data_IF_108900719249
#
_entry.id   IF_108900719249
#
_cell.length_a   1.000
_cell.length_b   1.000
_cell.length_c   1.000
_cell.angle_alpha   90.00
_cell.angle_beta   90.00
_cell.angle_gamma   90.00
#
_symmetry.space_group_name_H-M   'P 1'
#
loop_
_entity.id
_entity.type
_entity.pdbx_description
1 polymer ?
#
# COMPACT_ATOMS: atom_id res chain seq x y z
N UNK A 1 27.36 28.35 7.83
CA UNK A 1 27.27 28.34 5.63
C UNK A 1 27.95 26.61 5.89
N UNK A 2 29.41 26.20 6.29
CA UNK A 2 29.39 24.27 6.29
C UNK A 2 28.17 23.72 6.45
N UNK A 3 27.08 23.86 7.60
CA UNK A 3 26.14 23.13 8.36
C UNK A 3 24.99 22.90 7.15
N UNK A 4 24.87 24.34 6.56
CA UNK A 4 23.51 24.20 6.03
C UNK A 4 23.75 23.65 4.56
N UNK A 5 25.66 23.98 4.10
CA UNK A 5 25.90 23.23 2.77
C UNK A 5 25.31 21.32 2.80
N UNK A 6 25.99 21.26 4.18
CA UNK A 6 25.55 20.05 4.33
C UNK A 6 24.45 19.14 4.47
N UNK A 7 23.50 19.89 5.27
CA UNK A 7 22.53 19.60 5.18
C UNK A 7 21.62 19.60 3.19
N UNK A 8 22.20 20.49 2.78
CA UNK A 8 21.18 20.63 1.16
C UNK A 8 21.80 19.50 0.39
N UNK A 9 23.15 18.94 0.61
CA UNK A 9 23.83 18.01 -0.14
C UNK A 9 23.49 16.56 0.73
N UNK A 10 22.83 16.76 1.68
CA UNK A 10 22.20 15.50 2.10
C UNK A 10 20.98 15.29 1.59
N UNK A 11 20.17 16.15 1.49
CA UNK A 11 18.48 16.38 0.89
C UNK A 11 18.89 15.92 -0.64
N UNK A 12 19.67 16.16 -1.26
CA UNK A 12 20.19 15.92 -2.56
C UNK A 12 20.39 14.63 -3.06
N UNK A 13 21.45 13.89 -2.19
CA UNK A 13 22.30 12.64 -2.67
C UNK A 13 20.63 11.88 -2.05
N UNK A 14 19.89 11.78 -1.06
CA UNK A 14 18.67 11.65 -0.87
C UNK A 14 17.44 11.07 -1.73
N UNK A 15 17.53 12.70 -2.24
CA UNK A 15 16.68 12.67 -3.12
C UNK A 15 17.14 11.90 -4.73
N UNK A 16 18.27 11.78 -4.89
CA UNK A 16 18.59 11.22 -6.08
C UNK A 16 18.60 9.57 -5.70
N UNK A 17 18.92 8.78 -4.83
CA UNK A 17 18.46 7.24 -4.32
C UNK A 17 17.04 7.32 -4.57
N UNK A 18 16.00 8.53 -4.05
CA UNK A 18 14.85 8.22 -4.04
C UNK A 18 14.47 8.09 -5.14
N UNK A 19 14.98 9.16 -6.35
CA UNK A 19 14.04 8.99 -7.90
C UNK A 19 14.83 8.23 -8.52
N UNK A 20 15.89 7.43 -8.66
CA UNK A 20 16.42 5.93 -9.36
C UNK A 20 15.73 4.69 -8.59
N UNK A 21 15.29 4.64 -7.65
CA UNK A 21 14.61 3.60 -6.94
C UNK A 21 13.44 3.94 -7.28
N UNK A 22 12.86 4.96 -7.66
CA UNK A 22 11.28 5.60 -8.05
C UNK A 22 11.26 5.01 -9.54
N UNK A 23 12.41 5.69 -10.36
CA UNK A 23 12.42 5.39 -11.83
C UNK A 23 12.53 3.80 -12.15
N UNK A 24 12.82 2.78 -11.21
CA UNK A 24 13.07 1.35 -11.05
C UNK A 24 11.57 1.24 -11.03
N UNK A 25 11.03 1.19 -9.86
CA UNK A 25 10.15 0.60 -9.22
C UNK A 25 9.31 1.48 -10.37
N UNK A 26 8.81 1.72 -10.99
CA UNK A 26 8.20 2.13 -12.14
C UNK A 26 8.21 1.90 -13.65
N UNK A 27 9.25 1.19 -13.73
CA UNK A 27 9.37 0.23 -15.15
C UNK A 27 10.12 0.73 -16.19
N UNK A 28 10.63 1.81 -15.91
CA UNK A 28 11.73 2.32 -16.98
C UNK A 28 12.68 1.40 -17.49
N UNK A 29 13.31 0.55 -16.27
CA UNK A 29 14.76 -0.90 -16.36
C UNK A 29 13.66 -2.13 -16.82
N UNK A 30 12.84 -2.29 -18.10
CA UNK A 30 12.72 -3.77 -18.20
C UNK A 30 13.42 -4.99 -18.37
N UNK A 31 13.64 -5.28 -17.08
CA UNK A 31 13.99 -6.97 -17.14
C UNK A 31 13.24 -7.86 -17.53
N UNK A 32 13.83 -8.80 -18.57
CA UNK A 32 12.91 -9.85 -18.99
C UNK A 32 12.60 -11.00 -18.64
N UNK A 33 11.22 -11.61 -17.76
CA UNK A 33 10.98 -12.41 -17.30
C UNK A 33 11.60 -14.47 -18.03
N UNK A 34 12.33 -14.59 -17.16
CA UNK A 34 13.10 -15.82 -17.46
C UNK A 34 11.79 -16.80 -16.54
N UNK A 35 11.52 -18.02 -17.24
CA UNK A 35 10.60 -18.75 -16.92
C UNK A 35 11.63 -20.28 -16.48
N UNK A 36 11.21 -20.80 -15.30
CA UNK A 36 11.69 -22.12 -14.61
C UNK A 36 10.39 -22.52 -14.55
N UNK A 37 10.29 -24.05 -14.67
CA UNK A 37 8.88 -24.42 -13.86
C UNK A 37 9.15 -25.16 -12.70
N UNK A 38 8.59 -25.02 -11.30
CA UNK A 38 9.11 -26.28 -10.61
C UNK A 38 7.31 -27.23 -9.99
N UNK A 39 7.43 -28.41 -9.90
CA UNK A 39 7.14 -29.36 -9.70
C UNK A 39 6.73 -29.40 -8.27
N UNK A 40 4.97 -29.25 -7.63
CA UNK A 40 4.90 -29.81 -6.58
C UNK A 40 5.07 -31.11 -6.17
N UNK A 41 6.05 -31.47 -4.17
CA UNK A 41 5.32 -32.72 -3.63
C UNK A 41 4.73 -32.22 -2.60
N UNK A 42 3.31 -32.96 -2.35
CA UNK A 42 3.16 -33.07 -1.48
C UNK A 42 3.56 -33.42 -0.02
N UNK A 43 3.27 -32.52 0.77
CA UNK A 43 3.42 -32.97 2.29
C UNK A 43 2.25 -32.98 3.53
N UNK A 44 1.76 -34.25 3.75
CA UNK A 44 0.52 -34.61 4.38
C UNK A 44 0.56 -34.41 6.19
N UNK A 45 0.42 -33.10 6.71
CA UNK A 45 0.45 -33.49 8.02
C UNK A 45 -1.17 -33.15 8.84
N UNK A 46 -1.29 -34.12 9.34
CA UNK A 46 -2.54 -34.01 10.25
C UNK A 46 -2.38 -33.82 11.62
N UNK A 47 -3.23 -32.66 11.99
CA UNK A 47 -3.04 -32.49 13.77
C UNK A 47 -4.31 -31.82 13.33
N UNK A 48 -5.55 -33.23 14.53
CA UNK A 48 -6.48 -32.58 15.20
C UNK A 48 -6.51 -31.16 16.02
N UNK A 49 -7.00 -30.61 16.25
CA UNK A 49 -7.06 -29.29 17.35
C UNK A 49 -9.10 -28.95 17.22
N UNK A 50 -9.22 -29.71 18.79
CA UNK A 50 -10.51 -29.16 18.84
C UNK A 50 -10.89 -27.62 19.23
N UNK A 51 -11.78 -27.32 18.77
CA UNK A 51 -12.27 -25.95 19.12
C UNK A 51 -13.88 -25.50 18.80
N UNK A 52 -14.36 -25.21 19.95
CA UNK A 52 -15.61 -24.98 20.52
C UNK A 52 -16.49 -24.29 19.30
N UNK A 53 -17.35 -24.74 18.90
CA UNK A 53 -18.84 -24.19 18.04
C UNK A 53 -18.47 -22.63 18.31
N UNK A 54 -18.32 -21.79 17.13
CA UNK A 54 -18.45 -20.60 17.62
C UNK A 54 -20.18 -20.64 16.02
N UNK A 55 -21.37 -20.01 16.24
CA UNK A 55 -22.23 -20.18 15.47
C UNK A 55 -21.63 -19.99 13.81
N UNK A 56 -21.99 -21.00 13.29
CA UNK A 56 -21.66 -21.30 11.55
C UNK A 56 -22.54 -21.18 11.11
N UNK A 57 -22.20 -19.69 9.98
CA UNK A 57 -23.10 -19.26 9.10
C UNK A 57 -23.55 -20.14 7.94
N UNK A 58 -24.59 -19.75 7.79
CA UNK A 58 -25.23 -21.37 5.99
C UNK A 58 -23.87 -21.00 4.98
N UNK A 59 -23.38 -21.92 4.90
CA UNK A 59 -22.50 -22.46 3.43
C UNK A 59 -22.84 -21.41 1.95
N UNK A 60 -23.94 -20.84 2.18
CA UNK A 60 -24.73 -20.42 1.06
C UNK A 60 -24.16 -19.14 0.67
N UNK A 61 -24.16 -18.56 1.79
CA UNK A 61 -23.94 -16.76 1.90
C UNK A 61 -22.40 -16.59 0.94
N UNK A 62 -22.95 -15.84 0.06
CA UNK A 62 -22.39 -15.26 -1.06
C UNK A 62 -21.79 -13.38 -0.74
N UNK A 63 -20.74 -13.42 -0.78
CA UNK A 63 -20.41 -11.74 -0.30
C UNK A 63 -19.09 -11.45 -2.00
N UNK A 64 -19.77 -10.62 -2.50
CA UNK A 64 -19.04 -9.66 -3.92
C UNK A 64 -17.94 -8.52 -3.68
N UNK A 65 -17.20 -8.24 -3.67
CA UNK A 65 -16.37 -6.97 -3.15
C UNK A 65 -15.85 -6.37 -4.49
N UNK A 66 -15.96 -5.03 -4.88
CA UNK A 66 -15.08 -4.70 -5.88
C UNK A 66 -13.71 -4.28 -4.89
N UNK A 67 -12.70 -4.37 -6.11
CA UNK A 67 -11.08 -3.92 -5.33
C UNK A 67 -10.66 -3.43 -6.21
N UNK A 68 -11.04 -1.89 -6.14
CA UNK A 68 -10.54 -0.55 -7.05
C UNK A 68 -9.33 0.15 -6.60
N UNK A 69 -8.69 0.37 -7.20
CA UNK A 69 -6.95 1.30 -7.03
C UNK A 69 -5.97 1.05 -7.76
N UNK A 70 -4.56 1.61 -7.23
CA UNK A 70 -3.21 1.27 -7.79
C UNK A 70 -2.75 -0.03 -7.79
N UNK A 71 -1.28 0.03 -7.88
CA UNK A 71 -0.99 -0.85 -7.92
C UNK A 71 -0.64 -2.12 -6.60
N UNK A 72 -1.21 -1.47 -5.73
CA UNK A 72 -1.70 -2.44 -4.38
C UNK A 72 -2.99 -3.28 -4.31
N UNK A 73 -3.67 -2.49 -5.24
CA UNK A 73 -5.09 -3.79 -6.15
C UNK A 73 -4.47 -4.68 -6.38
N UNK A 74 -3.87 -4.15 -8.03
CA UNK A 74 -3.16 -4.96 -8.61
C UNK A 74 -2.21 -6.05 -8.27
N UNK A 75 -1.24 -6.25 -7.01
CA UNK A 75 -0.72 -6.87 -6.38
C UNK A 75 0.51 -6.82 -7.06
N UNK A 76 1.24 -6.16 -7.13
CA UNK A 76 2.50 -5.65 -7.64
C UNK A 76 3.00 -5.94 -6.38
N UNK A 77 4.70 -6.90 -6.52
CA UNK A 77 5.33 -7.52 -5.24
C UNK A 77 5.16 -8.67 -4.71
N UNK A 78 3.99 -9.56 -4.89
CA UNK A 78 3.62 -10.60 -4.51
C UNK A 78 3.78 -11.34 -5.01
N UNK A 79 4.85 -12.59 -5.10
CA UNK A 79 5.62 -13.20 -5.44
C UNK A 79 4.54 -14.80 -5.75
N UNK A 80 4.04 -15.05 -4.67
CA UNK A 80 2.94 -16.07 -4.25
C UNK A 80 1.77 -16.56 -5.06
N UNK A 81 1.07 -15.51 -4.91
CA UNK A 81 -0.52 -15.27 -5.55
C UNK A 81 -0.16 -14.45 -6.59
N UNK A 82 0.67 -13.48 -6.68
CA UNK A 82 0.51 -12.75 -7.80
C UNK A 82 -1.01 -11.52 -7.95
N UNK A 83 -1.80 -11.70 -6.80
CA UNK A 83 -3.22 -10.80 -6.76
C UNK A 83 -3.43 -10.13 -5.54
N UNK A 84 -1.96 -10.07 -5.03
CA UNK A 84 -1.65 -9.45 -3.55
C UNK A 84 -2.92 -9.63 -2.61
N UNK A 85 -3.69 -8.49 -2.03
CA UNK A 85 -4.10 -9.11 -1.07
C UNK A 85 -5.78 -9.38 -0.97
N UNK A 86 -6.01 -9.48 -2.51
CA UNK A 86 -7.37 -9.66 -3.43
C UNK A 86 -7.57 -11.44 -2.72
N UNK A 87 -6.58 -12.29 -3.53
CA UNK A 87 -6.92 -13.70 -3.58
C UNK A 87 -6.51 -14.20 -2.24
N UNK A 88 -5.50 -13.66 -1.25
CA UNK A 88 -5.66 -13.75 0.05
C UNK A 88 -6.75 -13.60 0.77
N UNK A 89 -7.98 -12.55 0.80
CA UNK A 89 -8.67 -12.33 1.45
C UNK A 89 -9.55 -12.83 0.73
N UNK A 90 -10.10 -13.64 -0.90
CA UNK A 90 -11.30 -14.13 -0.76
C UNK A 90 -10.42 -15.91 -0.21
N UNK A 91 -9.78 -16.15 0.03
CA UNK A 91 -8.83 -17.11 0.79
C UNK A 91 -9.51 -17.42 2.03
N UNK A 92 -9.01 -16.25 2.75
CA UNK A 92 -9.45 -16.19 3.95
C UNK A 92 -10.72 -16.12 4.15
N UNK A 93 -11.70 -15.77 3.53
CA UNK A 93 -13.01 -15.59 4.26
C UNK A 93 -13.53 -16.50 3.87
N UNK A 94 -13.70 -17.71 2.92
CA UNK A 94 -14.07 -18.81 3.10
C UNK A 94 -13.36 -19.97 3.53
N UNK A 95 -12.38 -19.89 4.01
CA UNK A 95 -11.15 -20.79 5.11
C UNK A 95 -11.70 -20.66 6.31
N UNK A 96 -12.08 -19.30 6.60
CA UNK A 96 -12.43 -18.72 8.12
C UNK A 96 -13.91 -19.24 8.22
N UNK A 97 -14.59 -19.78 7.53
CA UNK A 97 -16.17 -19.79 7.32
C UNK A 97 -16.98 -18.70 7.58
N UNK A 98 -15.97 -17.50 6.93
CA UNK A 98 -17.16 -15.92 7.39
C UNK A 98 -18.01 -16.22 6.01
N UNK A 99 -17.97 -16.41 4.71
CA UNK A 99 -19.32 -16.82 3.67
C UNK A 99 -18.69 -18.40 3.21
N UNK A 100 -19.42 -18.68 2.39
CA UNK A 100 -19.66 -19.84 1.74
C UNK A 100 -18.96 -19.03 0.26
N UNK A 101 -19.26 -18.36 -0.17
CA UNK A 101 -18.03 -18.12 -1.41
C UNK A 101 -17.82 -16.81 -1.32
N UNK A 102 -16.55 -16.22 -2.15
CA UNK A 102 -16.27 -14.75 -2.19
C UNK A 102 -16.04 -14.65 -3.39
N UNK A 103 -16.19 -13.55 -4.00
CA UNK A 103 -15.99 -13.26 -5.51
C UNK A 103 -15.55 -11.69 -5.44
N UNK A 104 -14.33 -11.63 -6.21
CA UNK A 104 -13.76 -10.39 -5.91
C UNK A 104 -13.09 -9.61 -7.35
N UNK A 105 -13.96 -8.37 -7.77
CA UNK A 105 -13.80 -8.01 -8.61
C UNK A 105 -12.46 -7.53 -8.74
N UNK A 106 -12.03 -7.87 -9.87
CA UNK A 106 -10.58 -6.86 -9.98
C UNK A 106 -10.46 -6.09 -10.60
N UNK A 107 -10.62 -4.63 -9.91
CA UNK A 107 -9.75 -3.60 -10.91
C UNK A 107 -8.54 -2.47 -10.19
N UNK A 108 -7.63 -3.43 -10.05
CA UNK A 108 -6.14 -2.41 -9.40
C UNK A 108 -5.36 -1.99 -11.23
N UNK A 109 -5.00 -0.98 -11.10
CA UNK A 109 -4.14 -0.64 -12.34
C UNK A 109 -2.82 0.13 -11.35
N UNK A 110 -1.77 -0.18 -11.86
CA UNK A 110 -0.76 0.35 -11.28
C UNK A 110 0.11 1.31 -11.85
N UNK A 111 0.31 2.33 -10.87
CA UNK A 111 0.71 3.64 -11.28
C UNK A 111 -0.50 4.84 -11.39
N UNK A 112 -1.73 3.95 -10.94
CA UNK A 112 -2.87 5.29 -10.88
C UNK A 112 -2.78 6.22 -10.04
N UNK A 113 -3.45 7.51 -10.34
CA UNK A 113 -3.65 8.38 -9.03
C UNK A 113 -5.37 8.04 -9.20
N UNK A 114 -5.23 8.91 -7.64
CA UNK A 114 -6.94 9.13 -7.47
C UNK A 114 -7.95 9.77 -8.80
N UNK A 115 -6.85 11.08 -9.23
CA UNK A 115 -8.08 11.54 -10.35
C UNK A 115 -8.44 10.59 -11.72
N UNK A 116 -7.49 9.33 -11.76
CA UNK A 116 -7.11 8.31 -12.74
C UNK A 116 -8.02 7.17 -12.02
N UNK A 117 -7.98 6.68 -11.10
CA UNK A 117 -8.74 6.08 -10.55
C UNK A 117 -10.58 6.22 -11.06
N UNK A 118 -10.73 7.63 -10.92
CA UNK A 118 -12.14 8.03 -10.54
C UNK A 118 -12.51 8.58 -11.86
N UNK A 119 -11.58 8.79 -12.98
CA UNK A 119 -12.15 8.61 -13.59
C UNK A 119 -12.28 7.50 -14.85
N UNK A 120 -11.39 6.36 -14.52
CA UNK A 120 -11.90 5.04 -15.04
C UNK A 120 -13.16 4.22 -14.21
N UNK A 121 -13.96 4.20 -12.67
CA UNK A 121 -15.20 4.33 -12.53
C UNK A 121 -15.78 5.25 -13.13
N UNK A 122 -16.05 6.81 -13.63
CA UNK A 122 -16.84 7.67 -14.20
C UNK A 122 -17.01 6.86 -15.51
N UNK A 123 -16.15 6.50 -16.11
CA UNK A 123 -16.11 6.25 -18.01
C UNK A 123 -16.60 4.60 -17.99
N UNK A 124 -16.09 3.52 -17.00
CA UNK A 124 -16.34 2.16 -17.64
C UNK A 124 -17.98 1.81 -17.06
N UNK A 125 -18.36 1.20 -17.80
CA UNK A 125 -19.83 0.81 -17.52
C UNK A 125 -19.70 -1.07 -17.05
N UNK A 126 -18.83 -1.54 -17.01
CA UNK A 126 -18.79 -2.60 -15.80
C UNK A 126 -18.24 -2.48 -14.66
N UNK A 127 -17.02 -1.67 -14.37
CA UNK A 127 -16.39 -1.24 -13.32
C UNK A 127 -18.13 -0.97 -12.57
N UNK A 128 -19.08 0.09 -12.81
CA UNK A 128 -20.49 0.76 -12.46
C UNK A 128 -21.09 -0.52 -12.14
N UNK A 129 -20.82 -1.55 -13.32
CA UNK A 129 -21.85 -2.54 -12.64
C UNK A 129 -21.48 -3.70 -11.89
N UNK A 130 -20.00 -3.78 -11.53
CA UNK A 130 -19.62 -4.48 -10.55
C UNK A 130 -19.55 -3.64 -8.94
N UNK A 131 -20.20 -2.26 -8.98
CA UNK A 131 -20.06 -2.20 -7.94
C UNK A 131 -21.68 -2.20 -7.67
N UNK A 132 -22.23 -1.84 -8.32
CA UNK A 132 -23.95 -1.96 -8.13
C UNK A 132 -24.37 -3.54 -7.57
N UNK A 133 -23.49 -4.48 -8.06
CA UNK A 133 -23.60 -6.05 -7.10
C UNK A 133 -22.65 -6.09 -6.33
N UNK A 134 -22.12 -5.28 -5.77
CA UNK A 134 -20.75 -5.71 -4.44
C UNK A 134 -21.72 -5.42 -3.06
N UNK A 135 -21.14 -5.70 -2.44
CA UNK A 135 -21.31 -5.84 -0.48
C UNK A 135 -20.03 -4.89 0.01
N UNK A 136 -19.49 -4.88 -0.81
CA UNK A 136 -18.35 -3.75 -0.37
C UNK A 136 -17.31 -3.57 -1.62
N UNK A 137 -16.85 -2.11 -1.82
CA UNK A 137 -16.43 -1.33 -2.23
C UNK A 137 -13.92 -1.18 -1.30
N UNK A 138 -13.59 -1.84 -1.58
CA UNK A 138 -12.22 -1.59 -1.23
C UNK A 138 -11.16 -0.69 -2.31
N UNK A 139 -10.71 0.15 -1.75
CA UNK A 139 -9.94 1.12 -2.08
C UNK A 139 -8.82 1.49 -2.02
N UNK A 140 -7.88 1.26 -2.75
CA UNK A 140 -6.16 1.85 -2.64
C UNK A 140 -6.10 2.83 -3.22
N UNK A 141 -5.70 4.19 -3.08
CA UNK A 141 -5.31 5.20 -3.77
C UNK A 141 -4.37 6.11 -3.06
N UNK A 142 -3.57 6.94 -3.61
CA UNK A 142 -2.84 8.44 -2.72
C UNK A 142 -1.62 8.14 -2.42
N UNK A 143 -0.87 6.84 -2.88
CA UNK A 143 0.53 6.59 -2.81
C UNK A 143 1.10 7.30 -4.45
N UNK A 144 0.39 6.94 -5.50
CA UNK A 144 0.84 7.70 -6.75
C UNK A 144 0.51 9.58 -6.42
N UNK A 145 -0.40 9.58 -6.09
CA UNK A 145 -0.58 11.21 -5.89
C UNK A 145 0.72 11.70 -5.00
N UNK A 146 0.63 11.07 -3.84
CA UNK A 146 2.32 11.87 -3.21
C UNK A 146 3.23 11.73 -4.19
N UNK A 147 3.45 10.21 -3.87
CA UNK A 147 5.19 10.14 -4.59
C UNK A 147 5.36 10.78 -6.20
N UNK A 148 4.58 10.76 -7.13
CA UNK A 148 4.71 11.27 -8.64
C UNK A 148 4.67 12.88 -8.11
N UNK A 149 3.83 13.46 -7.04
CA UNK A 149 4.43 14.50 -6.80
C UNK A 149 5.75 15.42 -6.56
N UNK A 150 5.61 14.41 -5.60
CA UNK A 150 7.28 14.91 -4.78
C UNK A 150 8.48 14.28 -5.87
N UNK A 151 8.00 13.62 -6.88
CA UNK A 151 9.62 12.73 -7.62
C UNK A 151 9.81 14.05 -8.84
N UNK A 152 8.30 15.36 -9.13
CA UNK A 152 8.46 16.28 -10.11
C UNK A 152 8.79 17.16 -9.44
N UNK A 153 8.86 17.54 -8.12
CA UNK A 153 9.46 18.62 -7.40
C UNK A 153 10.40 18.68 -6.55
N UNK A 154 11.30 17.78 -7.15
CA UNK A 154 12.69 16.87 -6.34
C UNK A 154 13.31 18.49 -5.63
N UNK A 155 13.49 19.74 -6.71
CA UNK A 155 14.28 20.67 -6.44
C UNK A 155 13.59 21.80 -5.74
N UNK A 156 13.04 21.64 -5.07
CA UNK A 156 11.60 22.53 -4.26
C UNK A 156 11.90 22.27 -3.05
N UNK A 157 12.05 23.45 -2.29
CA UNK A 157 12.55 23.88 -0.52
C UNK A 157 11.65 23.08 0.33
N UNK A 158 11.47 22.59 1.60
CA UNK A 158 10.91 21.90 2.09
C UNK A 158 9.89 22.49 2.75
N UNK A 159 9.76 23.92 2.81
CA UNK A 159 8.12 24.62 2.58
C UNK A 159 7.70 24.64 1.72
N UNK A 160 8.05 24.50 0.24
CA UNK A 160 7.64 24.50 -0.75
C UNK A 160 7.06 23.03 -1.07
N UNK A 161 8.04 21.83 -0.54
CA UNK A 161 7.28 20.26 -0.63
C UNK A 161 5.63 20.67 0.34
N UNK A 162 5.73 21.03 1.22
CA UNK A 162 4.72 20.72 2.55
C UNK A 162 3.75 21.53 1.85
N UNK A 163 3.89 23.08 1.17
CA UNK A 163 2.07 23.67 0.01
C UNK A 163 2.20 22.64 -0.29
N UNK A 164 2.82 22.51 -1.61
CA UNK A 164 2.44 21.14 -2.33
C UNK A 164 1.29 19.91 -1.37
N UNK A 165 2.07 19.19 -0.81
CA UNK A 165 1.65 18.04 -0.43
C UNK A 165 0.04 18.54 0.45
N UNK A 166 -0.23 19.54 0.77
CA UNK A 166 -1.37 20.17 1.41
C UNK A 166 -2.24 20.91 -0.47
N UNK A 167 -1.90 20.77 -1.20
CA UNK A 167 -2.72 20.95 -2.11
C UNK A 167 -3.26 19.82 -2.62
N UNK A 168 -2.17 18.95 -3.22
CA UNK A 168 -2.46 17.33 -3.56
C UNK A 168 -3.37 16.68 -2.94
N UNK A 169 -2.89 16.64 -1.47
CA UNK A 169 -3.95 16.39 -1.02
C UNK A 169 -5.54 17.09 -0.54
N UNK A 170 -5.44 17.82 -1.19
CA UNK A 170 -7.21 18.49 -1.07
C UNK A 170 -7.82 17.96 -2.58
N UNK A 171 -6.81 17.75 -3.46
CA UNK A 171 -7.19 17.35 -4.74
C UNK A 171 -7.66 15.77 -4.44
N UNK A 172 -6.91 15.03 -3.68
CA UNK A 172 -7.22 13.17 -3.28
C UNK A 172 -8.02 13.51 -2.52
N UNK A 173 -8.66 14.58 -1.84
CA UNK A 173 -9.39 14.19 -1.09
C UNK A 173 -10.98 14.55 -1.69
N UNK A 174 -11.14 15.06 -2.70
CA UNK A 174 -12.40 15.66 -3.91
C UNK A 174 -12.36 14.62 -4.84
N UNK A 175 -11.33 13.87 -4.94
CA UNK A 175 -11.39 12.17 -5.93
C UNK A 175 -12.11 11.15 -5.00
N UNK A 176 -11.98 11.16 -3.76
CA UNK A 176 -12.08 9.78 -2.84
C UNK A 176 -13.54 10.46 -2.76
N UNK A 177 -13.98 11.86 -1.95
CA UNK A 177 -15.52 11.72 -1.90
C UNK A 177 -16.12 11.04 -3.17
N UNK A 178 -15.91 11.69 -4.36
CA UNK A 178 -16.46 11.76 -5.51
C UNK A 178 -16.60 9.91 -6.26
N UNK A 179 -15.49 9.23 -5.64
CA UNK A 179 -15.17 7.80 -5.43
C UNK A 179 -16.62 6.90 -4.84
N UNK A 180 -16.67 7.50 -3.40
CA UNK A 180 -17.93 6.93 -2.36
C UNK A 180 -18.76 7.40 -3.08
N UNK A 181 -19.07 8.58 -3.06
CA UNK A 181 -20.20 8.96 -3.56
C UNK A 181 -20.94 8.07 -5.12
N UNK A 182 -19.91 7.75 -6.14
CA UNK A 182 -20.59 7.06 -7.16
C UNK A 182 -20.82 5.95 -6.86
N UNK A 183 -19.95 5.30 -5.86
CA UNK A 183 -20.21 3.69 -5.59
C UNK A 183 -21.63 3.86 -4.55
N UNK A 184 -21.97 4.62 -3.53
CA UNK A 184 -23.27 4.72 -3.15
C UNK A 184 -24.34 5.07 -3.89
N UNK A 185 -24.09 5.81 -5.26
CA UNK A 185 -25.32 5.98 -5.97
C UNK A 185 -25.28 4.62 -6.84
N UNK A 186 -24.82 3.84 -7.23
CA UNK A 186 -24.59 2.96 -7.90
C UNK A 186 -25.02 1.60 -6.68
N UNK A 187 -24.94 1.67 -5.41
CA UNK A 187 -25.25 1.00 -4.71
C UNK A 187 -25.51 1.50 -3.34
N UNK A 188 -27.01 1.84 -2.59
CA UNK A 188 -27.19 2.85 -1.50
C UNK A 188 -26.61 1.73 -0.29
N UNK A 189 -26.46 0.56 -0.56
CA UNK A 189 -25.76 -0.53 0.66
C UNK A 189 -24.45 -1.38 0.72
N UNK A 190 -23.55 -0.30 -0.37
CA UNK A 190 -22.15 -1.17 -0.24
C UNK A 190 -21.59 -0.62 0.46
N UNK A 191 -20.82 -1.01 1.40
CA UNK A 191 -19.92 -0.75 2.53
C UNK A 191 -18.35 -0.40 2.01
N UNK A 192 -17.64 0.78 2.35
CA UNK A 192 -16.78 0.99 1.97
C UNK A 192 -15.37 1.23 2.62
N UNK A 193 -14.46 0.12 2.21
CA UNK A 193 -13.38 0.34 3.37
C UNK A 193 -11.72 1.05 2.21
N UNK A 194 -11.58 1.81 2.78
CA UNK A 194 -10.61 2.78 2.48
C UNK A 194 -8.61 2.55 2.87
N UNK A 195 -8.59 1.94 1.99
CA UNK A 195 -6.61 1.83 2.49
C UNK A 195 -6.17 2.83 2.64
N UNK A 196 -5.10 2.97 3.39
CA UNK A 196 -4.08 3.80 3.23
C UNK A 196 -3.02 4.06 2.71
N UNK A 197 -1.94 4.69 2.66
CA UNK A 197 -0.65 4.46 2.31
C UNK A 197 0.42 4.24 3.40
N UNK A 198 1.82 4.16 2.95
CA UNK A 198 2.73 4.05 3.99
C UNK A 198 4.09 4.62 3.25
N UNK A 199 5.14 5.28 3.93
CA UNK A 199 6.29 5.16 3.79
C UNK A 199 7.18 4.37 3.30
N UNK A 200 7.32 3.86 2.11
CA UNK A 200 8.57 2.89 1.56
C UNK A 200 9.90 2.97 1.95
N UNK A 201 10.08 4.37 2.19
CA UNK A 201 11.67 4.31 2.36
C UNK A 201 11.82 4.52 3.49
N UNK A 202 10.94 4.53 4.45
CA UNK A 202 11.34 5.06 6.05
C UNK A 202 12.60 3.95 6.30
N UNK A 203 12.11 3.02 6.40
CA UNK A 203 13.85 1.66 6.92
C UNK A 203 15.06 2.63 6.44
N UNK A 204 15.36 3.09 4.95
CA UNK A 204 16.27 3.50 4.70
C UNK A 204 16.47 5.12 4.87
N UNK A 205 15.72 5.61 5.24
CA UNK A 205 15.83 7.35 5.72
C UNK A 205 14.85 7.88 6.35
N UNK A 206 14.80 7.12 7.78
CA UNK A 206 13.98 6.90 8.94
C UNK A 206 14.62 8.52 9.87
N UNK A 207 15.42 9.31 9.46
CA UNK A 207 15.07 10.74 9.91
C UNK A 207 14.99 11.77 8.52
N UNK A 208 14.74 11.51 7.65
CA UNK A 208 13.94 12.16 6.66
C UNK A 208 12.58 12.20 7.03
N UNK A 209 11.98 13.45 7.70
CA UNK A 209 10.77 13.06 8.30
C UNK A 209 9.68 13.87 7.76
N UNK A 210 9.75 14.33 6.57
CA UNK A 210 9.50 15.38 5.82
C UNK A 210 8.42 14.22 5.40
N UNK A 211 8.61 13.26 4.20
CA UNK A 211 7.84 12.10 3.54
C UNK A 211 7.20 11.33 4.78
N UNK A 212 7.20 10.74 6.04
CA UNK A 212 6.70 10.36 6.85
C UNK A 212 5.11 11.36 6.93
N UNK A 213 5.90 12.65 7.19
CA UNK A 213 4.97 13.57 7.65
C UNK A 213 3.65 14.15 6.32
N UNK A 214 4.11 13.41 5.09
CA UNK A 214 3.50 13.62 4.18
C UNK A 214 2.29 12.60 3.75
N UNK A 215 3.00 11.12 4.07
CA UNK A 215 2.37 10.25 4.16
C UNK A 215 0.82 10.46 5.61
N UNK A 216 1.68 11.01 6.26
CA UNK A 216 0.62 11.28 7.71
C UNK A 216 -0.32 11.88 7.24
N UNK A 217 -0.17 13.28 6.38
CA UNK A 217 -1.14 14.14 5.88
C UNK A 217 -2.07 13.29 4.99
N UNK A 218 -1.83 12.89 3.73
CA UNK A 218 -2.60 11.49 2.96
C UNK A 218 -3.22 10.68 3.89
N UNK A 219 -2.77 9.93 4.93
CA UNK A 219 -3.64 9.17 5.83
C UNK A 219 -4.83 9.49 6.24
N UNK A 220 -4.48 10.93 6.80
CA UNK A 220 -5.00 12.13 8.18
C UNK A 220 -6.35 12.09 6.89
N UNK A 221 -6.09 12.83 5.90
CA UNK A 221 -7.07 13.40 4.60
C UNK A 221 -8.05 11.97 4.24
N UNK A 222 -7.39 10.64 3.81
CA UNK A 222 -8.29 9.72 3.56
C UNK A 222 -9.21 9.36 4.72
N UNK A 223 -8.71 9.25 5.72
CA UNK A 223 -9.60 8.99 7.13
C UNK A 223 -10.43 10.06 7.23
N UNK A 224 -10.21 11.53 7.11
CA UNK A 224 -11.61 12.17 7.44
C UNK A 224 -12.80 11.91 6.87
N UNK A 225 -12.26 12.37 5.34
CA UNK A 225 -13.08 11.84 3.70
C UNK A 225 -13.85 10.45 4.44
N UNK A 226 -13.38 9.52 4.56
CA UNK A 226 -14.07 8.09 4.67
C UNK A 226 -14.81 8.51 5.93
N UNK A 227 -14.79 8.80 7.02
CA UNK A 227 -15.85 9.30 8.34
C UNK A 227 -16.50 10.36 8.03
N UNK A 228 -16.68 10.75 6.62
CA UNK A 228 -17.86 11.46 6.31
C UNK A 228 -19.33 10.26 5.90
N UNK A 229 -18.74 9.39 5.63
CA UNK A 229 -19.97 7.52 4.93
C UNK A 229 -20.08 7.00 6.32
N UNK A 230 -21.60 6.94 6.34
CA UNK A 230 -21.78 5.85 7.22
C UNK A 230 -21.15 4.39 6.52
N UNK A 231 -21.18 3.17 7.87
CA UNK A 231 -20.67 1.82 6.41
C UNK A 231 -19.33 1.87 6.06
N UNK A 232 -18.52 2.69 6.66
CA UNK A 232 -17.03 2.93 6.27
C UNK A 232 -16.02 2.85 6.57
N UNK A 233 -14.66 2.01 6.48
CA UNK A 233 -13.38 2.30 7.46
C UNK A 233 -12.51 2.50 7.00
N UNK A 234 -11.74 3.29 7.57
CA UNK A 234 -10.28 3.22 7.25
C UNK A 234 -9.64 2.60 7.71
N UNK A 235 -8.12 1.68 6.60
CA UNK A 235 -7.69 0.96 7.16
C UNK A 235 -6.20 1.61 7.21
N UNK A 236 -5.50 1.41 8.46
CA UNK A 236 -4.31 1.65 8.22
C UNK A 236 -3.22 0.86 7.94
N UNK A 237 -2.23 0.67 7.29
CA UNK A 237 -1.11 0.41 6.73
C UNK A 237 0.22 0.90 6.88
N UNK A 238 0.04 1.92 7.68
CA UNK A 238 1.30 2.47 7.91
C UNK A 238 2.72 1.69 8.41
N UNK A 239 1.90 0.44 9.12
CA UNK A 239 3.14 -0.16 9.71
C UNK A 239 4.14 -1.06 8.63
N UNK A 240 3.83 -1.06 7.30
CA UNK A 240 4.74 -1.40 6.44
C UNK A 240 5.69 -0.54 6.52
N UNK A 241 5.40 1.18 6.63
CA UNK A 241 6.60 1.52 6.74
C UNK A 241 7.55 1.30 7.54
N UNK A 242 7.34 0.50 8.71
CA UNK A 242 8.59 0.56 9.49
C UNK A 242 9.00 -0.96 9.48
N UNK A 243 7.97 -1.76 8.90
CA UNK A 243 8.60 -3.20 8.68
C UNK A 243 8.49 -3.96 9.98
N UNK A 244 9.49 -4.79 10.52
CA UNK A 244 10.08 -5.56 11.56
C UNK A 244 10.43 -4.51 12.26
N UNK A 245 11.10 -3.63 12.57
CA UNK A 245 11.32 -2.19 13.35
C UNK A 245 10.03 -1.86 14.04
N UNK A 246 9.35 -2.49 15.37
CA UNK A 246 8.05 -2.35 15.88
C UNK A 246 8.20 -1.48 17.31
N UNK A 247 9.78 -1.52 18.09
CA UNK A 247 9.64 -0.85 19.43
C UNK A 247 10.30 0.55 18.99
N UNK A 248 10.02 1.33 20.02
CA UNK A 248 10.95 2.85 20.44
C UNK A 248 12.28 2.12 19.90
N UNK A 249 13.10 1.25 21.04
CA UNK A 249 14.52 0.69 21.20
C UNK A 249 14.69 0.07 19.73
N UNK A 250 14.26 -0.20 18.89
CA UNK A 250 14.79 -0.74 17.55
C UNK A 250 14.60 0.51 16.77
N UNK A 251 13.66 1.32 16.87
CA UNK A 251 13.51 2.57 15.59
C UNK A 251 14.61 3.43 16.24
N UNK A 252 14.91 3.60 17.25
CA UNK A 252 16.22 4.55 18.02
C UNK A 252 17.65 3.81 17.22
N UNK A 253 17.40 2.42 17.27
CA UNK A 253 18.83 1.97 16.84
C UNK A 253 18.58 2.15 15.15
N UNK A 254 17.87 2.05 14.47
CA UNK A 254 17.81 2.01 13.21
C UNK A 254 18.26 3.82 12.87
N UNK A 255 17.77 4.68 13.41
CA UNK A 255 17.63 5.90 13.22
C UNK A 255 19.47 6.30 13.36
N UNK A 256 20.01 5.61 14.73
CA UNK A 256 21.72 5.91 14.63
C UNK A 256 22.39 5.05 13.66
N UNK A 257 21.88 3.76 13.19
CA UNK A 257 22.74 3.29 12.46
C UNK A 257 22.51 3.76 11.19
N UNK A 258 21.20 4.37 10.23
CA UNK A 258 21.40 5.34 9.18
C UNK A 258 22.31 6.40 9.50
N UNK A 259 22.58 7.11 10.22
CA UNK A 259 23.24 8.28 10.73
C UNK A 259 24.93 8.06 10.39
N UNK A 260 24.90 6.86 10.87
CA UNK A 260 26.49 6.61 10.57
C UNK A 260 26.45 5.83 9.16
N UNK A 261 25.78 5.10 8.84
CA UNK A 261 26.09 4.84 7.31
C UNK A 261 26.18 5.68 6.39
N UNK A 262 25.48 6.56 6.66
CA UNK A 262 25.22 7.96 5.53
C UNK A 262 26.25 8.49 5.51
N UNK A 263 27.10 8.69 7.02
CA UNK A 263 28.09 9.65 7.16
C UNK A 263 29.24 8.54 6.30
N UNK A 264 29.53 7.37 6.52
CA UNK A 264 30.41 6.28 5.91
C UNK A 264 30.09 6.75 4.34
N UNK A 265 29.06 6.56 3.61
CA UNK A 265 28.77 6.62 2.23
C UNK A 265 29.43 7.95 1.48
N UNK A 266 29.08 8.90 2.21
CA UNK A 266 29.80 10.36 2.00
C UNK A 266 31.50 10.20 2.20
N UNK A 267 31.89 9.30 2.76
CA UNK A 267 33.46 9.06 2.94
C UNK A 267 34.01 8.03 1.65
N UNK A 268 32.75 7.12 1.70
CA UNK A 268 33.06 6.06 0.35
C UNK A 268 32.87 6.41 -0.90
N UNK A 269 31.49 7.88 -1.25
CA UNK A 269 31.24 7.77 -2.24
C UNK A 269 32.73 8.17 -3.64
N UNK A 270 33.54 8.63 -3.18
CA UNK A 270 34.92 8.66 -3.71
C UNK A 270 35.20 7.68 -4.34
N UNK A 271 34.96 6.45 -4.16
CA UNK A 271 35.28 5.00 -4.53
C UNK A 271 34.27 4.08 -5.23
N UNK A 272 33.10 3.81 -5.43
CA UNK A 272 32.74 2.91 -5.49
C UNK A 272 31.00 3.50 -5.24
N UNK A 273 30.50 3.93 -6.05
CA UNK A 273 28.63 3.77 -6.24
C UNK A 273 28.16 2.09 -7.06
N UNK A 274 28.83 1.52 -7.25
CA UNK A 274 28.25 -0.03 -7.43
C UNK A 274 27.85 -1.19 -6.45
N UNK A 275 27.46 -0.70 -5.05
CA UNK A 275 27.33 -1.89 -3.98
C UNK A 275 26.08 -1.30 -3.88
N UNK A 276 25.08 -1.30 -4.41
CA UNK A 276 23.76 -0.76 -3.44
C UNK A 276 23.49 -2.54 -3.18
N UNK A 277 23.33 -2.66 -1.57
CA UNK A 277 22.98 -3.57 -1.05
C UNK A 277 21.45 -4.43 -1.53
N UNK A 278 21.88 -5.52 -2.48
CA UNK A 278 20.14 -6.02 -3.67
C UNK A 278 19.49 -6.27 -2.21
N UNK A 279 19.71 -6.58 -1.33
CA UNK A 279 17.82 -6.97 -0.12
C UNK A 279 17.94 -5.96 0.34
N UNK A 280 15.92 -6.04 0.44
CA UNK A 280 15.67 -5.16 1.05
C UNK A 280 15.75 -4.95 2.15
N UNK A 281 15.80 -3.96 3.10
CA UNK A 281 16.01 -4.25 5.21
C UNK A 281 14.60 -4.33 5.19
N UNK A 282 13.54 -3.84 5.01
CA UNK A 282 12.10 -3.88 5.27
C UNK A 282 11.53 -4.92 5.01
N UNK A 283 11.57 -5.86 6.31
CA UNK A 283 10.54 -7.51 5.80
C UNK A 283 9.34 -7.39 5.16
N UNK A 284 8.55 -6.59 4.87
CA UNK A 284 7.79 -6.38 3.97
C UNK A 284 7.40 -5.62 3.20
N UNK A 285 8.77 -5.45 2.26
CA UNK A 285 8.89 -4.65 0.93
C UNK A 285 9.53 -6.11 0.31
N UNK A 286 8.71 -5.59 -1.24
CA UNK A 286 9.45 -6.21 -2.27
C UNK A 286 10.79 -6.41 -2.31
N UNK A 287 11.92 -7.53 -2.42
CA UNK A 287 13.23 -7.27 -2.74
C UNK A 287 13.51 -7.21 -4.30
N UNK A 288 12.51 -7.07 -5.18
CA UNK A 288 12.26 -6.47 -6.61
C UNK A 288 12.56 -5.12 -6.86
N UNK A 289 11.44 -4.29 -6.05
CA UNK A 289 11.44 -2.49 -6.22
C UNK A 289 11.76 -1.63 -4.98
N UNK A 290 11.99 -2.68 -3.88
CA UNK A 290 11.94 -1.74 -2.31
C UNK A 290 11.07 -1.13 -2.54
N UNK A 291 9.46 -1.06 -2.96
CA UNK A 291 8.47 -0.34 -2.34
C UNK A 291 7.64 -0.93 -2.80
N UNK A 292 6.99 -1.69 -3.53
CA UNK A 292 5.77 -2.27 -3.11
C UNK A 292 5.62 -3.64 -2.21
N UNK A 293 4.44 -4.11 -1.58
CA UNK A 293 4.40 -5.02 0.24
C UNK A 293 4.77 -6.30 -1.00
N UNK A 294 5.44 -7.31 -0.01
CA UNK A 294 6.02 -8.64 -0.47
C UNK A 294 4.60 -9.68 -0.03
N UNK A 295 5.08 -10.98 -0.06
CA UNK A 295 4.25 -11.74 0.54
C UNK A 295 3.70 -11.36 1.70
N UNK A 296 4.34 -11.07 2.69
CA UNK A 296 4.45 -10.59 4.42
C UNK A 296 3.50 -9.59 4.13
N UNK A 297 3.70 -8.37 3.68
CA UNK A 297 3.00 -7.47 3.90
C UNK A 297 1.92 -7.21 3.06
N UNK A 298 1.76 -8.00 2.12
CA UNK A 298 0.12 -8.43 1.76
C UNK A 298 -0.53 -9.15 2.28
N UNK A 299 0.52 -10.02 3.22
CA UNK A 299 -1.04 -10.66 4.13
C UNK A 299 -0.66 -10.30 5.62
N UNK A 300 -0.68 -8.93 5.85
CA UNK A 300 -0.17 -8.11 7.26
C UNK A 300 -1.91 -7.11 6.60
N UNK A 301 -1.57 -7.12 5.30
CA UNK A 301 -2.66 -5.80 4.75
C UNK A 301 -3.90 -6.43 4.60
N UNK A 302 -4.16 -7.98 3.99
CA UNK A 302 -5.62 -8.74 3.83
C UNK A 302 -5.76 -8.41 5.23
N UNK A 303 -5.07 -8.68 6.37
CA UNK A 303 -5.43 -9.17 7.60
C UNK A 303 -6.38 -7.99 8.70
N UNK A 304 -5.80 -6.86 8.01
CA UNK A 304 -6.51 -6.03 8.26
C UNK A 304 -7.71 -4.98 7.77
N UNK A 305 -7.41 -5.15 6.27
CA UNK A 305 -8.92 -5.33 5.15
C UNK A 305 -9.74 -6.41 5.79
N UNK A 306 -9.83 -7.43 6.29
CA UNK A 306 -10.57 -8.47 6.59
C UNK A 306 -11.54 -8.30 8.00
N UNK A 307 -9.97 -7.52 9.18
CA UNK A 307 -10.66 -6.88 10.39
C UNK A 307 -11.58 -5.86 10.18
N UNK A 308 -11.45 -5.07 9.37
CA UNK A 308 -12.46 -3.90 8.77
C UNK A 308 -13.88 -4.81 8.18
N UNK A 309 -13.88 -5.51 7.36
CA UNK A 309 -15.49 -6.32 7.02
C UNK A 309 -15.59 -6.61 8.18
N UNK A 310 -15.02 -7.48 8.67
CA UNK A 310 -15.72 -8.12 10.13
C UNK A 310 -16.36 -7.00 11.30
N UNK A 311 -15.87 -5.50 10.99
CA UNK A 311 -16.56 -4.66 12.03
C UNK A 311 -17.61 -3.78 11.15
N UNK A 312 -17.78 -4.01 10.04
CA UNK A 312 -18.39 -3.28 9.23
C UNK A 312 -20.24 -4.81 9.47
N UNK A 313 -19.98 -5.61 9.55
CA UNK A 313 -20.79 -6.33 9.65
C UNK A 313 -21.27 -7.56 8.59
N UNK A 314 -20.15 -7.05 7.34
CA UNK A 314 -19.95 -7.77 6.03
C UNK A 314 -20.98 -9.32 5.63
N UNK A 315 -20.67 -10.19 6.89
CA UNK A 315 -20.74 -11.44 6.91
C UNK A 315 -21.69 -11.77 7.77
N UNK A 316 -22.39 -10.97 8.37
CA UNK A 316 -24.09 -11.29 9.05
C UNK A 316 -25.12 -11.04 8.23
#
# INVERSE_FOLDING_TARGET
>A
MKKVLKEIMFSIVGLLLITTLFLWAMGFFKASPSHHPANPTPVTVKKKVDLKTKKTQPATAQVKILALGDSLTQGVGDTQDKDGYQKRLKKQIVQNQLAGKATVYDEGVSGERSDEILHRLQSTKRIQKEAAKSDVLVVTAGGNDLFQNLQKNVSESESQIQVRVNKVSLEYQNNLRKIFEIARKNNPKIKIVMVGIYNPFYVYFPNVTSISQAVSTFNTTAKATIDEFDDAAFVNIDALSKGQFTTKQQIKKLKKQSTEDNIAVVEKSRVDARKVDSKEKNAYLSDEDHFHPNDKGYDMMTNKIKSALQKLDVFD
#
